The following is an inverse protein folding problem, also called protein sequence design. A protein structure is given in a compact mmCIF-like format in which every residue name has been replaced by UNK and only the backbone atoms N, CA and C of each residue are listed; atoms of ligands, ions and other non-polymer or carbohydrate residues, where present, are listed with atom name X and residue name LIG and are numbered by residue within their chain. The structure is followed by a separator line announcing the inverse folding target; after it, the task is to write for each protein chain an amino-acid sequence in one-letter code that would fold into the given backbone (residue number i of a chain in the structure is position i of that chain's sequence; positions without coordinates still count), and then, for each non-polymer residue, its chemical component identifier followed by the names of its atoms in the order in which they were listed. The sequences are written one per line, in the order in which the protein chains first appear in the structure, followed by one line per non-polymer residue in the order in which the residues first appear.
data_IF_362267626129
#
_entry.id   IF_362267626129
#
_cell.length_a   1.000
_cell.length_b   1.000
_cell.length_c   1.000
_cell.angle_alpha   90.00
_cell.angle_beta   90.00
_cell.angle_gamma   90.00
#
_symmetry.space_group_name_H-M   'P 1'
#
loop_
_entity.id
_entity.type
_entity.pdbx_description
1 polymer ?
#
# COMPACT_ATOMS: atom_id res chain seq x y z
N UNK A 1 -1.10 2.34 -27.68
CA UNK A 1 -1.74 2.83 -26.42
C UNK A 1 -1.60 2.65 -25.07
N UNK A 2 -0.92 3.43 -24.18
CA UNK A 2 -0.61 3.34 -22.93
C UNK A 2 0.96 3.19 -22.11
N UNK A 3 1.79 3.70 -22.95
CA UNK A 3 2.81 3.97 -22.33
C UNK A 3 3.49 4.93 -21.56
N UNK A 4 2.48 5.39 -20.77
CA UNK A 4 2.62 6.93 -20.25
C UNK A 4 2.00 6.21 -18.90
N UNK A 5 0.77 5.32 -18.93
CA UNK A 5 0.82 4.51 -17.65
C UNK A 5 1.80 3.48 -17.80
N UNK A 6 2.33 2.92 -18.38
CA UNK A 6 3.13 1.89 -17.91
C UNK A 6 4.29 2.63 -17.32
N UNK A 7 4.49 3.49 -17.77
CA UNK A 7 5.68 4.60 -17.16
C UNK A 7 5.67 4.80 -15.52
N UNK A 8 4.18 5.08 -15.72
CA UNK A 8 3.58 5.83 -14.24
C UNK A 8 3.90 4.21 -12.87
N UNK A 9 3.76 2.95 -13.52
CA UNK A 9 3.91 2.21 -12.62
C UNK A 9 5.59 2.10 -12.24
N UNK A 10 6.28 2.15 -13.10
CA UNK A 10 7.35 2.10 -13.07
C UNK A 10 7.90 2.65 -12.27
N UNK A 11 8.27 4.01 -12.24
CA UNK A 11 8.26 5.07 -11.24
C UNK A 11 7.50 5.53 -9.84
N UNK A 12 6.40 4.74 -10.36
CA UNK A 12 5.80 4.62 -8.79
C UNK A 12 6.47 3.89 -7.72
N UNK A 13 6.15 2.28 -8.29
CA UNK A 13 7.25 0.87 -7.73
C UNK A 13 8.61 1.49 -7.18
N UNK A 14 9.59 2.49 -8.12
CA UNK A 14 10.79 2.36 -8.01
C UNK A 14 10.98 3.96 -6.55
N UNK A 15 10.12 4.28 -6.75
CA UNK A 15 10.04 5.94 -5.60
C UNK A 15 9.60 5.13 -4.39
N UNK A 16 8.76 4.47 -4.30
CA UNK A 16 7.67 2.94 -3.48
C UNK A 16 9.29 2.93 -2.70
N UNK A 17 10.02 2.06 -3.35
CA UNK A 17 11.74 1.21 -3.01
C UNK A 17 12.84 2.45 -2.64
N UNK A 18 12.92 3.33 -3.26
CA UNK A 18 13.87 4.16 -2.76
C UNK A 18 13.74 5.62 -1.66
N UNK A 19 12.13 5.84 -1.51
CA UNK A 19 11.69 6.91 -0.97
C UNK A 19 11.28 6.38 0.81
N UNK A 20 11.20 4.55 0.81
CA UNK A 20 11.04 3.86 1.33
C UNK A 20 10.89 4.54 2.64
N UNK A 21 12.73 4.90 2.87
CA UNK A 21 13.26 5.81 4.66
C UNK A 21 12.57 6.52 4.96
N UNK A 22 11.81 7.76 4.37
CA UNK A 22 11.31 8.68 4.56
C UNK A 22 10.16 8.28 4.62
N UNK A 23 9.29 7.68 4.53
CA UNK A 23 8.28 7.12 5.05
C UNK A 23 7.80 6.22 5.59
N UNK A 24 8.97 6.00 6.16
CA UNK A 24 9.09 4.97 7.69
C UNK A 24 9.89 5.99 9.02
N UNK A 25 10.44 7.32 8.44
CA UNK A 25 10.66 8.04 9.64
C UNK A 25 9.58 8.20 10.76
N UNK A 26 8.78 8.61 10.73
CA UNK A 26 7.60 8.42 11.74
C UNK A 26 7.71 6.99 12.66
N UNK A 27 7.57 6.37 11.69
CA UNK A 27 7.41 4.83 12.45
C UNK A 27 8.72 4.72 13.38
N UNK A 28 9.90 5.19 12.62
CA UNK A 28 11.37 4.68 13.01
C UNK A 28 11.20 5.70 14.54
N UNK A 29 10.96 7.00 14.65
CA UNK A 29 10.74 7.42 16.04
C UNK A 29 9.44 6.94 16.64
N UNK A 30 8.66 6.42 16.53
CA UNK A 30 7.69 5.66 17.10
C UNK A 30 8.64 4.44 17.74
N UNK A 31 9.19 3.78 16.96
CA UNK A 31 9.81 2.79 17.23
C UNK A 31 10.70 3.11 18.47
N UNK A 32 11.65 4.30 18.73
CA UNK A 32 12.71 4.85 19.09
C UNK A 32 12.07 5.13 20.50
N UNK A 33 10.70 5.57 20.83
CA UNK A 33 9.72 5.57 21.84
C UNK A 33 9.13 4.82 22.55
N UNK A 34 9.15 3.63 22.25
CA UNK A 34 8.80 2.58 22.61
C UNK A 34 7.16 2.60 22.43
N UNK A 35 6.34 3.22 21.71
CA UNK A 35 5.42 3.37 21.09
C UNK A 35 4.35 2.42 20.51
N UNK A 36 5.81 1.79 19.00
CA UNK A 36 5.37 0.71 18.34
C UNK A 36 6.59 -0.22 18.58
N UNK A 37 6.70 -1.56 18.67
CA UNK A 37 7.13 -2.91 18.51
C UNK A 37 8.09 -2.74 17.62
N UNK A 38 9.56 -3.09 17.23
CA UNK A 38 10.64 -2.63 16.26
C UNK A 38 10.40 -3.62 15.05
N UNK A 39 9.94 -4.76 15.37
CA UNK A 39 8.82 -5.88 14.00
C UNK A 39 8.40 -5.29 13.53
N UNK A 40 7.50 -4.08 13.09
CA UNK A 40 6.95 -3.13 12.97
C UNK A 40 7.19 -2.36 12.11
N UNK A 41 8.42 -1.48 11.78
CA UNK A 41 9.24 -1.22 11.28
C UNK A 41 9.97 -1.96 10.26
N UNK A 42 10.60 -2.95 10.54
CA UNK A 42 10.70 -4.61 9.62
C UNK A 42 10.01 -4.52 8.40
N UNK A 43 8.62 -5.15 8.80
CA UNK A 43 7.57 -5.35 8.13
C UNK A 43 7.16 -4.05 7.12
N UNK A 44 7.28 -2.88 7.79
CA UNK A 44 6.87 -2.10 6.94
C UNK A 44 7.97 -2.28 5.84
N UNK A 45 9.17 -1.73 5.95
CA UNK A 45 10.16 -2.02 5.25
C UNK A 45 10.14 -2.44 4.15
N UNK A 46 10.41 -3.98 4.52
CA UNK A 46 10.05 -4.85 3.79
C UNK A 46 8.75 -5.12 2.61
N UNK A 47 7.69 -4.50 3.29
CA UNK A 47 6.64 -4.64 2.72
C UNK A 47 6.84 -3.78 1.21
N UNK A 48 6.99 -2.43 1.49
CA UNK A 48 7.37 -1.37 1.08
C UNK A 48 7.90 -1.84 -0.64
N UNK A 49 9.30 -2.41 -0.11
CA UNK A 49 10.22 -2.96 -0.85
C UNK A 49 9.50 -4.21 -1.77
N UNK A 50 8.51 -5.13 -1.33
CA UNK A 50 8.12 -6.02 -2.21
C UNK A 50 6.73 -5.57 -2.88
N UNK A 51 6.03 -4.57 -2.55
CA UNK A 51 5.02 -3.92 -3.08
C UNK A 51 5.60 -3.28 -4.28
N UNK A 52 6.53 -2.81 -4.15
CA UNK A 52 7.12 -1.20 -5.15
C UNK A 52 7.83 -2.29 -6.36
N UNK A 53 8.30 -3.49 -6.03
CA UNK A 53 9.17 -4.13 -6.62
C UNK A 53 7.61 -5.03 -7.89
N UNK A 54 6.57 -5.24 -6.75
CA UNK A 54 5.10 -6.03 -7.93
C UNK A 54 4.85 -4.92 -8.95
N UNK A 55 4.58 -3.27 -8.08
CA UNK A 55 4.43 -2.57 -9.21
C UNK A 55 5.14 -2.17 -10.18
N UNK A 56 6.49 -2.08 -10.07
CA UNK A 56 7.54 -2.00 -11.13
C UNK A 56 7.10 -3.19 -12.05
N UNK A 57 6.80 -4.23 -11.76
CA UNK A 57 6.97 -5.77 -12.29
C UNK A 57 5.25 -5.42 -13.39
N UNK A 58 4.37 -4.90 -12.74
CA UNK A 58 3.09 -4.49 -13.53
C UNK A 58 3.23 -3.49 -14.57
N UNK A 59 4.04 -2.21 -14.56
CA UNK A 59 4.04 -1.59 -15.48
C UNK A 59 5.24 -2.03 -16.37
N UNK A 60 6.37 -2.93 -16.28
CA UNK A 60 7.16 -3.19 -17.51
C UNK A 60 7.09 -4.75 -17.82
N UNK A 61 6.01 -5.30 -17.43
CA UNK A 61 4.80 -6.22 -18.25
C UNK A 61 3.71 -5.79 -18.69
N UNK A 62 3.67 -5.43 -20.22
CA UNK A 62 2.45 -5.01 -20.37
C UNK A 62 1.49 -6.16 -20.66
N UNK A 63 0.29 -6.01 -20.15
CA UNK A 63 -0.72 -6.37 -20.86
C UNK A 63 -1.48 -6.42 -22.40
N UNK A 64 -1.84 -7.40 -22.20
CA UNK A 64 -2.19 -7.63 -23.67
C UNK A 64 -0.44 -8.30 -24.87
N UNK A 65 0.39 -8.15 -24.40
CA UNK A 65 1.31 -8.51 -25.45
C UNK A 65 1.62 -10.23 -25.51
N UNK A 66 1.38 -10.73 -24.46
CA UNK A 66 1.14 -12.23 -25.16
C UNK A 66 0.36 -13.19 -23.87
N UNK A 67 -0.38 -14.46 -24.05
CA UNK A 67 -1.20 -14.97 -22.96
C UNK A 67 -0.17 -14.88 -21.67
N UNK A 68 1.11 -15.50 -22.09
CA UNK A 68 2.13 -15.68 -20.64
C UNK A 68 2.29 -14.09 -19.58
N UNK A 69 2.64 -12.72 -20.65
CA UNK A 69 2.71 -12.02 -20.32
C UNK A 69 1.76 -10.69 -19.58
N UNK A 70 0.39 -11.34 -19.68
CA UNK A 70 -1.06 -11.41 -19.71
C UNK A 70 -1.21 -11.70 -17.95
N UNK A 71 -0.86 -12.77 -18.06
CA UNK A 71 -0.64 -13.97 -16.40
C UNK A 71 -0.63 -13.44 -15.92
N UNK A 72 1.07 -13.17 -16.07
CA UNK A 72 2.23 -12.61 -14.92
C UNK A 72 1.85 -11.06 -14.19
N UNK A 73 1.38 -10.37 -15.23
CA UNK A 73 1.00 -8.79 -15.46
C UNK A 73 -0.15 -9.15 -14.15
N UNK A 74 -0.83 -10.03 -14.39
CA UNK A 74 -1.97 -9.68 -13.42
C UNK A 74 -2.01 -10.61 -12.24
N UNK A 75 -0.67 -11.88 -12.21
CA UNK A 75 -0.60 -12.41 -10.84
C UNK A 75 0.31 -11.04 -9.78
N UNK A 76 1.15 -10.47 -10.29
CA UNK A 76 1.94 -9.30 -10.21
C UNK A 76 0.86 -8.26 -9.46
N UNK A 77 -0.16 -7.83 -10.29
CA UNK A 77 -1.20 -6.95 -10.28
C UNK A 77 -1.93 -7.46 -8.54
N UNK A 78 -2.66 -8.28 -8.32
CA UNK A 78 -3.19 -9.39 -7.90
C UNK A 78 -2.31 -9.21 -6.49
N UNK A 79 -0.95 -9.80 -6.66
CA UNK A 79 -0.48 -9.96 -5.49
C UNK A 79 -0.07 -8.28 -4.71
N UNK A 80 0.22 -7.73 -5.35
CA UNK A 80 0.20 -6.04 -4.68
C UNK A 80 -0.70 -5.83 -4.26
N UNK A 81 -1.65 -5.82 -4.78
CA UNK A 81 -2.96 -5.06 -4.20
C UNK A 81 -3.80 -6.05 -2.80
N UNK A 82 -3.65 -7.26 -3.20
CA UNK A 82 -3.56 -8.69 -1.68
C UNK A 82 -2.90 -8.06 -0.51
N UNK A 83 -1.60 -7.70 -1.25
CA UNK A 83 -0.57 -7.38 0.21
C UNK A 83 -0.87 -6.33 0.88
N UNK A 84 -1.26 -5.31 0.36
CA UNK A 84 -1.60 -3.83 0.57
C UNK A 84 -3.13 -4.22 1.31
N UNK A 85 -4.06 -5.01 1.05
CA UNK A 85 -5.47 -4.91 1.90
C UNK A 85 -4.82 -6.05 3.02
N UNK A 86 -4.19 -7.11 3.04
CA UNK A 86 -3.53 -7.57 4.17
C UNK A 86 -2.39 -6.74 5.02
N UNK A 87 -2.49 -5.67 4.81
CA UNK A 87 -1.97 -4.96 5.75
C UNK A 87 -2.52 -3.85 6.28
N UNK A 88 -3.67 -3.40 5.30
CA UNK A 88 -4.79 -2.85 6.23
C UNK A 88 -5.92 -3.31 6.94
N UNK A 89 -6.21 -4.60 6.96
CA UNK A 89 -6.10 -5.56 7.84
C UNK A 89 -5.68 -5.55 9.06
N UNK A 90 -4.43 -6.10 9.00
CA UNK A 90 -3.65 -6.37 10.23
C UNK A 90 -3.40 -4.81 10.49
N UNK A 91 -3.67 -3.67 10.13
CA UNK A 91 -2.96 -2.45 11.11
C UNK A 91 -3.06 -1.81 11.96
N UNK A 92 -4.47 -2.85 13.24
CA UNK A 92 -4.56 -2.25 14.56
C UNK A 92 -3.80 -3.57 15.02
N UNK A 93 -3.49 -4.49 14.43
CA UNK A 93 -2.45 -5.76 15.18
C UNK A 93 -0.82 -4.61 15.13
N UNK A 94 -0.55 -4.38 13.84
CA UNK A 94 0.40 -3.66 13.71
C UNK A 94 1.13 -2.47 14.10
N UNK A 95 -0.02 -1.29 14.65
CA UNK A 95 -0.26 -0.11 15.49
C UNK A 95 -0.98 0.03 16.02
N UNK A 96 -1.45 -0.45 17.10
CA UNK A 96 -2.64 -0.45 17.86
C UNK A 96 -2.77 1.11 18.18
N UNK A 97 -2.00 2.12 18.72
CA UNK A 97 -2.45 3.01 19.65
C UNK A 97 -2.79 4.45 18.13
N UNK A 98 -3.29 3.68 17.05
CA UNK A 98 -3.71 4.95 15.86
C UNK A 98 -5.03 5.73 16.37
N UNK A 99 -5.68 6.91 16.07
CA UNK A 99 -7.06 7.00 16.22
C UNK A 99 -8.24 6.13 15.49
N UNK A 100 -9.18 6.18 16.08
CA UNK A 100 -10.29 5.27 15.03
C UNK A 100 -11.03 5.72 14.35
N UNK A 101 -10.51 7.06 13.44
CA UNK A 101 -10.63 7.08 12.29
C UNK A 101 -9.98 6.99 11.67
N UNK A 102 -9.12 6.85 11.64
CA UNK A 102 -7.85 5.58 10.82
C UNK A 102 -8.19 3.90 10.41
N UNK A 103 -8.77 3.61 11.88
CA UNK A 103 -9.01 2.71 11.71
C UNK A 103 -10.15 1.85 10.70
N UNK A 104 -11.42 2.87 11.02
CA UNK A 104 -12.46 2.73 9.95
C UNK A 104 -12.45 3.23 8.95
N UNK A 105 -11.28 3.99 8.09
CA UNK A 105 -11.09 4.58 6.85
C UNK A 105 -10.29 3.53 6.19
N UNK A 106 -8.98 2.58 6.87
CA UNK A 106 -9.05 1.73 6.80
C UNK A 106 -9.48 0.73 6.46
N UNK A 107 -10.37 0.60 7.08
CA UNK A 107 -11.39 -0.58 6.70
C UNK A 107 -12.89 -0.71 5.92
N UNK A 108 -12.96 0.61 5.48
CA UNK A 108 -13.80 0.82 4.55
C UNK A 108 -12.92 1.04 2.84
N UNK A 109 -11.35 1.36 2.86
CA UNK A 109 -10.80 1.18 1.95
C UNK A 109 -10.46 -0.17 1.71
N UNK A 110 -10.41 -1.23 2.63
CA UNK A 110 -10.10 -2.69 2.60
C UNK A 110 -11.23 -3.25 1.52
N UNK A 111 -12.23 -2.52 2.24
CA UNK A 111 -13.64 -3.51 1.86
C UNK A 111 -13.94 -2.74 0.39
N UNK A 112 -13.40 -1.40 -0.14
CA UNK A 112 -13.88 -1.38 -1.43
C UNK A 112 -12.61 -2.41 -2.21
N UNK A 113 -11.64 -2.58 -1.54
CA UNK A 113 -10.74 -3.51 -2.58
C UNK A 113 -11.05 -4.37 -2.54
N UNK A 114 -11.31 -5.42 -1.77
CA UNK A 114 -12.20 -6.66 -1.43
C UNK A 114 -13.41 -6.61 -2.53
N UNK A 115 -14.73 -5.51 -2.49
CA UNK A 115 -15.48 -5.60 -3.60
C UNK A 115 -15.40 -5.38 -4.83
N UNK A 116 -13.99 -4.87 -5.56
CA UNK A 116 -13.32 -4.46 -6.76
C UNK A 116 -13.39 -6.08 -6.99
N UNK A 117 -12.64 -6.94 -6.85
CA UNK A 117 -12.34 -8.02 -6.68
C UNK A 117 -13.70 -8.96 -6.62
N UNK A 118 -14.59 -9.03 -6.03
CA UNK A 118 -15.79 -9.53 -6.02
C UNK A 118 -16.21 -8.83 -7.56
N UNK A 119 -16.35 -7.72 -8.03
CA UNK A 119 -17.01 -7.74 -8.80
C UNK A 119 -16.19 -7.96 -9.99
N UNK A 120 -15.10 -8.05 -9.98
CA UNK A 120 -14.14 -8.84 -11.29
C UNK A 120 -14.60 -10.37 -11.49
N UNK A 121 -14.95 -10.95 -9.83
CA UNK A 121 -15.00 -12.49 -9.88
C UNK A 121 -16.95 -12.67 -10.94
N UNK A 122 -17.80 -11.76 -10.31
CA UNK A 122 -18.82 -11.62 -11.04
C UNK A 122 -19.58 -10.96 -12.44
N UNK A 123 -17.54 -10.60 -13.25
CA UNK A 123 -17.59 -9.98 -14.73
C UNK A 123 -18.12 -8.61 -14.78
N UNK A 124 -18.50 -7.92 -13.73
CA UNK A 124 -18.95 -6.48 -13.64
C UNK A 124 -17.50 -5.85 -13.87
N UNK A 125 -16.51 -5.85 -13.38
CA UNK A 125 -14.98 -5.18 -13.62
C UNK A 125 -13.96 -6.28 -14.45
N UNK A 126 -13.64 -5.57 -15.05
CA UNK A 126 -12.18 -6.41 -16.22
C UNK A 126 -10.80 -5.93 -14.74
N UNK A 127 -9.70 -6.71 -15.44
CA UNK A 127 -8.73 -6.39 -14.73
C UNK A 127 -8.25 -5.16 -14.48
N UNK A 128 -8.15 -4.33 -15.67
CA UNK A 128 -7.53 -2.62 -15.31
C UNK A 128 -8.68 -1.68 -14.55
N UNK A 129 -9.57 -2.26 -14.53
CA UNK A 129 -10.67 -1.46 -13.40
C UNK A 129 -10.39 -1.71 -11.64
N UNK A 130 -10.20 -2.97 -12.03
CA UNK A 130 -10.08 -3.76 -10.27
C UNK A 130 -8.32 -2.91 -10.18
N UNK A 131 -7.55 -3.01 -10.82
CA UNK A 131 -5.88 -2.59 -11.09
C UNK A 131 -6.14 -0.62 -10.12
N UNK A 132 -7.05 0.11 -11.46
CA UNK A 132 -7.13 1.53 -10.80
C UNK A 132 -7.67 1.63 -9.40
N UNK A 133 -9.01 1.03 -9.31
CA UNK A 133 -9.14 0.54 -7.81
C UNK A 133 -8.65 0.85 -6.41
N UNK A 134 -7.14 -0.34 -7.47
CA UNK A 134 -6.13 -0.84 -6.15
C UNK A 134 -5.21 0.07 -5.85
N UNK A 135 -4.84 0.96 -7.14
CA UNK A 135 -3.63 1.68 -7.17
C UNK A 135 -4.41 3.10 -6.33
N UNK A 136 -5.29 3.60 -6.20
CA UNK A 136 -6.12 4.90 -6.17
C UNK A 136 -6.37 4.85 -4.65
N UNK A 137 -6.91 3.71 -4.06
CA UNK A 137 -7.31 3.02 -2.66
C UNK A 137 -6.01 2.87 -2.24
N UNK A 138 -4.76 1.96 -2.51
CA UNK A 138 -3.92 1.45 -1.93
C UNK A 138 -2.59 3.27 -1.36
N UNK A 139 -3.45 4.38 -2.51
CA UNK A 139 -2.01 5.58 -2.63
C UNK A 139 -3.05 6.85 -1.61
N UNK A 140 -4.28 6.83 -1.71
CA UNK A 140 -5.24 7.34 -0.48
C UNK A 140 -5.24 6.81 0.78
N UNK A 141 -5.13 5.00 1.23
CA UNK A 141 -4.37 4.79 2.49
C UNK A 141 -3.02 5.15 2.81
N UNK A 142 -2.62 5.07 1.89
CA UNK A 142 -0.84 5.21 2.49
C UNK A 142 -0.39 6.68 2.40
N UNK A 143 -1.42 7.82 2.22
CA UNK A 143 -1.54 9.30 2.58
C UNK A 143 -2.37 9.23 4.13
N UNK A 144 -3.51 8.89 3.91
CA UNK A 144 -3.52 8.56 5.26
C UNK A 144 -2.80 7.95 6.66
N UNK A 145 -2.38 7.03 6.18
CA UNK A 145 -1.30 6.52 7.25
C UNK A 145 0.15 7.31 7.71
N UNK A 146 0.15 7.87 6.49
CA UNK A 146 1.71 8.75 7.05
C UNK A 146 0.82 9.71 8.09
N UNK A 147 0.12 10.57 7.46
CA UNK A 147 -0.32 11.65 8.29
C UNK A 147 -0.92 11.36 9.84
N UNK A 148 -1.50 9.87 10.07
CA UNK A 148 -2.06 10.03 11.18
C UNK A 148 -0.84 8.73 12.05
N UNK A 149 0.12 8.86 11.35
CA UNK A 149 1.87 8.38 11.66
C UNK A 149 2.42 9.62 12.72
N UNK A 150 1.99 10.67 11.55
CA UNK A 150 2.68 12.29 12.29
C UNK A 150 1.93 12.64 13.48
N UNK A 151 0.82 12.62 13.34
CA UNK A 151 -0.40 12.90 14.26
C UNK A 151 0.15 12.32 15.62
N UNK A 152 0.44 10.78 15.63
CA UNK A 152 0.66 10.31 16.72
C UNK A 152 2.25 10.48 16.99
N UNK A 153 3.04 10.78 16.40
CA UNK A 153 4.27 11.55 16.77
C UNK A 153 4.56 12.74 17.34
N UNK A 154 3.60 13.62 17.14
CA UNK A 154 3.18 14.91 17.36
C UNK A 154 2.65 14.24 19.11
N UNK A 155 1.49 13.97 18.85
CA UNK A 155 0.87 13.51 20.45
C UNK A 155 1.86 12.56 21.45
N UNK A 156 2.66 12.70 21.00
CA UNK A 156 3.81 11.41 21.60
C UNK A 156 5.35 12.24 22.16
N UNK A 157 4.95 13.65 21.52
CA UNK A 157 6.28 14.10 22.19
C UNK A 157 6.19 14.89 23.61
N UNK A 158 7.85 14.49 24.13
CA UNK A 158 7.94 15.12 25.71
C UNK A 158 7.61 16.29 25.53
N UNK A 159 7.01 16.74 26.70
CA UNK A 159 6.35 18.36 27.03
C UNK A 159 8.27 19.07 26.58
N UNK A 160 8.19 20.16 25.86
CA UNK A 160 9.66 21.05 25.95
C UNK A 160 9.26 21.68 27.21
N UNK A 161 10.24 21.33 28.43
CA UNK A 161 10.20 22.17 29.39
C UNK A 161 11.41 23.65 29.27
#
# INVERSE_FOLDING_TARGET
TNLLFNISFVLTGLLIVVWQQFYLENITTLVERGIVKPRVHTIFRYGLIVVGLFVMLIGILHWGASPLISAVHDIAAYTAGGLITLAMLAIRWLIPRMPNELYVATYVLAAVMIGAVIMLFFGLFNTVGVELVYFTTAGAWFVLLMESTEMLVAATAPATR
#
